data_IF_380192754293
#
_entry.id   IF_380192754293
#
_cell.length_a   1.000
_cell.length_b   1.000
_cell.length_c   1.000
_cell.angle_alpha   90.00
_cell.angle_beta   90.00
_cell.angle_gamma   90.00
#
_symmetry.space_group_name_H-M   'P 1'
#
loop_
_entity.id
_entity.type
_entity.pdbx_description
1 polymer ?
#
# COMPACT_ATOMS: atom_id res chain seq x y z
N UNK A 1 -0.87 -11.40 4.37
CA UNK A 1 0.92 -11.47 4.66
C UNK A 1 1.58 -10.02 4.07
N UNK A 2 1.25 -10.10 2.54
CA UNK A 2 1.85 -9.36 1.67
C UNK A 2 1.53 -7.76 2.62
N UNK A 3 0.21 -7.29 2.71
CA UNK A 3 -0.07 -5.93 3.14
C UNK A 3 0.55 -5.57 4.36
N UNK A 4 1.30 -6.79 5.36
CA UNK A 4 2.36 -6.09 6.39
C UNK A 4 3.57 -6.03 5.73
N UNK A 5 4.34 -6.69 4.46
CA UNK A 5 5.38 -6.47 3.90
C UNK A 5 5.54 -5.22 3.08
N UNK A 6 4.56 -4.70 2.60
CA UNK A 6 4.12 -3.71 2.17
C UNK A 6 3.82 -2.03 2.89
N UNK A 7 2.88 -2.57 3.85
CA UNK A 7 2.83 -1.25 4.81
C UNK A 7 3.78 -0.68 6.24
N UNK A 8 5.10 -1.71 6.41
CA UNK A 8 6.33 -1.26 6.60
C UNK A 8 6.95 0.33 6.09
N UNK A 9 7.27 -0.58 4.83
CA UNK A 9 8.12 0.64 4.19
C UNK A 9 7.11 1.87 4.11
N UNK A 10 6.00 1.27 3.23
CA UNK A 10 5.06 2.60 2.80
C UNK A 10 4.78 3.29 4.26
N UNK A 11 4.66 2.91 5.38
CA UNK A 11 4.27 3.66 6.89
C UNK A 11 5.48 4.60 7.06
N UNK A 12 6.71 4.24 6.72
CA UNK A 12 8.21 4.77 6.61
C UNK A 12 8.32 6.11 5.69
N UNK A 13 7.53 5.96 4.72
CA UNK A 13 7.56 7.31 3.41
C UNK A 13 6.66 7.78 4.27
N UNK A 14 5.20 7.68 4.38
CA UNK A 14 4.55 8.47 5.08
C UNK A 14 5.33 9.57 6.42
N UNK A 15 5.69 8.73 7.18
CA UNK A 15 6.14 9.63 7.81
C UNK A 15 7.36 10.26 8.09
N UNK A 16 8.34 9.54 6.78
CA UNK A 16 9.23 10.63 6.18
C UNK A 16 8.87 11.61 5.35
N UNK A 17 7.53 12.00 4.55
CA UNK A 17 6.91 13.04 3.96
C UNK A 17 6.52 14.15 5.20
N UNK A 18 6.15 13.70 6.20
CA UNK A 18 5.96 14.58 7.09
C UNK A 18 6.53 15.91 7.60
N UNK A 19 6.73 17.02 6.85
CA UNK A 19 7.14 18.06 7.09
C UNK A 19 6.78 19.25 8.25
N UNK A 20 7.40 19.95 8.34
CA UNK A 20 6.59 20.50 9.06
C UNK A 20 5.59 21.63 8.79
N UNK A 21 5.18 21.35 7.72
CA UNK A 21 3.72 21.89 6.82
C UNK A 21 2.75 21.28 7.03
N UNK A 22 2.76 19.86 7.22
CA UNK A 22 2.03 18.71 7.84
C UNK A 22 2.13 17.88 6.43
N UNK A 23 1.13 16.67 5.73
CA UNK A 23 1.13 15.32 5.14
C UNK A 23 0.79 16.22 3.57
N UNK A 24 1.41 15.84 3.17
CA UNK A 24 0.23 15.82 1.39
C UNK A 24 -0.51 15.29 0.66
N UNK A 25 -1.58 16.19 0.93
CA UNK A 25 -2.68 15.93 0.74
C UNK A 25 -2.87 14.89 -0.71
N UNK A 26 -2.00 15.27 -1.65
CA UNK A 26 -2.03 14.42 -2.58
C UNK A 26 -1.52 13.09 -2.65
N UNK A 27 -0.42 12.94 -1.19
CA UNK A 27 0.28 11.48 -1.12
C UNK A 27 -0.54 10.99 0.08
N UNK A 28 -1.56 11.25 0.92
CA UNK A 28 -3.07 10.83 1.73
C UNK A 28 -4.06 10.29 0.55
N UNK A 29 -4.58 11.28 -0.24
CA UNK A 29 -5.21 10.62 -1.38
C UNK A 29 -4.71 9.57 -2.53
N UNK A 30 -3.82 9.50 -2.73
CA UNK A 30 -3.21 8.47 -3.54
C UNK A 30 -3.28 7.32 -2.85
N UNK A 31 -2.43 7.04 -1.86
CA UNK A 31 -2.17 6.38 -0.25
C UNK A 31 -3.66 5.68 -0.20
N UNK A 32 -4.80 6.48 -0.12
CA UNK A 32 -6.06 6.18 -0.03
C UNK A 32 -6.75 5.33 -1.00
N UNK A 33 -6.72 5.56 -1.94
CA UNK A 33 -6.98 4.99 -3.31
C UNK A 33 -6.30 3.50 -4.25
N UNK A 34 -5.16 3.42 -3.54
CA UNK A 34 -4.56 2.23 -3.64
C UNK A 34 -4.75 1.27 -2.59
N UNK A 35 -5.01 1.46 -1.27
CA UNK A 35 -5.38 0.81 -0.49
C UNK A 35 -6.87 0.25 -0.51
N UNK A 36 -7.87 1.20 -0.69
CA UNK A 36 -9.06 0.77 -0.42
C UNK A 36 -9.38 -0.37 -1.14
N UNK A 37 -9.09 -0.41 -2.32
CA UNK A 37 -9.65 -1.51 -3.56
C UNK A 37 -8.93 -2.81 -2.72
N UNK A 38 -7.64 -3.03 -2.40
CA UNK A 38 -7.04 -4.11 -1.80
C UNK A 38 -7.06 -4.66 -0.74
N UNK A 39 -7.83 -3.28 0.18
CA UNK A 39 -8.72 -3.76 1.82
C UNK A 39 -10.17 -4.54 1.47
N UNK A 40 -10.51 -4.09 0.46
CA UNK A 40 -11.94 -5.04 0.13
C UNK A 40 -11.70 -5.87 -0.68
N UNK A 41 -10.81 -6.28 -1.42
CA UNK A 41 -10.73 -7.57 -2.04
C UNK A 41 -10.05 -8.41 -1.17
N UNK A 42 -9.17 -7.96 0.38
CA UNK A 42 -8.41 -9.06 1.16
C UNK A 42 -9.56 -9.15 1.65
N UNK A 43 -10.65 -8.44 2.32
CA UNK A 43 -11.57 -8.68 3.34
C UNK A 43 -12.80 -9.37 2.93
N UNK A 44 -12.84 -9.28 1.29
CA UNK A 44 -13.97 -10.13 0.84
C UNK A 44 -13.60 -11.65 0.73
N UNK A 45 -12.24 -12.25 0.70
CA UNK A 45 -11.32 -12.82 0.52
C UNK A 45 -11.58 -13.81 1.57
N UNK A 46 -11.13 -12.92 2.92
CA UNK A 46 -11.57 -13.94 4.03
C UNK A 46 -12.74 -13.91 4.44
N UNK A 47 -13.46 -13.69 4.07
CA UNK A 47 -15.29 -14.03 4.49
C UNK A 47 -15.43 -15.18 3.52
N UNK A 48 -14.92 -15.05 2.58
CA UNK A 48 -15.02 -16.62 1.79
C UNK A 48 -14.26 -17.57 2.34
N UNK A 49 -12.99 -17.16 3.01
CA UNK A 49 -12.51 -18.04 3.51
C UNK A 49 -13.50 -18.26 5.24
N UNK A 50 -14.42 -18.16 5.26
CA UNK A 50 -15.21 -18.47 6.52
C UNK A 50 -14.60 -17.48 7.92
N UNK A 51 -14.39 -16.55 7.47
CA UNK A 51 -13.54 -16.00 8.75
C UNK A 51 -14.54 -14.92 9.30
N UNK A 52 -14.57 -14.61 10.60
CA UNK A 52 -15.57 -13.54 11.08
C UNK A 52 -15.81 -12.51 11.13
N UNK A 53 -16.57 -11.51 11.25
CA UNK A 53 -16.29 -10.25 11.24
C UNK A 53 -15.42 -9.47 12.50
N UNK A 54 -15.75 -10.02 13.05
CA UNK A 54 -15.12 -9.59 14.40
C UNK A 54 -13.47 -9.47 14.10
N UNK A 55 -13.14 -11.55 13.54
CA UNK A 55 -11.49 -11.37 13.01
C UNK A 55 -11.06 -10.84 12.42
N UNK A 56 -11.66 -10.56 11.17
CA UNK A 56 -11.51 -9.45 10.00
C UNK A 56 -11.26 -8.02 10.12
N UNK A 57 -11.96 -7.09 11.00
CA UNK A 57 -11.80 -6.31 11.76
C UNK A 57 -10.76 -6.13 12.51
N UNK A 58 -10.54 -6.97 13.73
CA UNK A 58 -9.43 -7.03 15.00
C UNK A 58 -7.67 -7.18 13.45
N UNK A 59 -8.04 -7.85 12.79
CA UNK A 59 -7.24 -8.09 11.89
C UNK A 59 -6.72 -6.60 10.92
N UNK A 60 -7.72 -5.83 10.60
CA UNK A 60 -7.48 -4.60 10.03
C UNK A 60 -6.87 -3.47 10.92
N UNK A 61 -7.52 -3.33 11.78
CA UNK A 61 -7.56 -2.48 13.47
C UNK A 61 -5.49 -3.12 13.55
N UNK A 62 -5.02 -4.09 13.31
CA UNK A 62 -4.03 -4.44 14.36
C UNK A 62 -2.93 -4.05 12.93
N UNK A 63 -3.02 -3.91 11.39
CA UNK A 63 -2.69 -3.56 10.57
C UNK A 63 -2.65 -2.43 10.32
N UNK A 64 -3.97 -1.21 10.71
CA UNK A 64 -3.67 0.03 11.11
C UNK A 64 -2.72 0.68 12.01
N UNK A 65 -2.71 -0.03 13.56
CA UNK A 65 -1.75 0.41 14.53
C UNK A 65 -0.50 0.19 14.21
N UNK A 66 0.18 -0.79 13.24
CA UNK A 66 0.91 -1.33 12.91
C UNK A 66 2.08 -0.01 12.11
N UNK A 67 0.97 0.23 11.32
CA UNK A 67 1.55 0.85 10.17
C UNK A 67 1.77 2.90 10.76
N UNK A 68 0.61 2.55 11.75
CA UNK A 68 0.73 4.31 12.05
C UNK A 68 1.77 4.17 13.30
N UNK A 69 2.47 3.08 13.79
CA UNK A 69 3.58 3.12 14.41
C UNK A 69 4.62 3.39 13.27
N UNK A 70 4.76 2.33 12.68
CA UNK A 70 5.90 2.79 11.65
C UNK A 70 5.86 4.05 11.17
N UNK A 71 5.26 4.45 10.89
CA UNK A 71 4.79 6.85 10.36
C UNK A 71 5.39 6.72 11.52
N UNK A 72 4.94 6.92 12.60
CA UNK A 72 5.58 7.52 14.09
C UNK A 72 7.33 7.43 13.88
N UNK A 73 7.80 6.02 13.47
CA UNK A 73 9.19 5.83 13.88
C UNK A 73 9.92 6.42 12.48
N UNK A 74 9.18 6.28 11.53
CA UNK A 74 9.47 6.86 10.18
C UNK A 74 9.63 8.51 10.05
N UNK A 75 9.23 8.75 10.61
CA UNK A 75 9.20 10.51 10.70
C UNK A 75 10.55 10.41 12.05
N UNK A 76 10.64 10.10 12.81
CA UNK A 76 12.38 10.32 13.71
C UNK A 76 13.07 9.84 13.07
N UNK A 77 13.31 8.81 11.94
CA UNK A 77 14.55 8.13 11.43
C UNK A 77 14.64 9.06 10.30
N UNK A 78 13.90 9.82 10.04
CA UNK A 78 13.98 10.81 8.77
C UNK A 78 15.43 12.25 9.33
N UNK A 79 14.92 12.27 10.22
CA UNK A 79 16.08 13.16 10.97
C UNK A 79 17.46 13.08 10.54
N UNK A 80 17.50 11.50 11.05
CA UNK A 80 19.06 10.77 11.43
C UNK A 80 19.33 9.97 10.01
N UNK A 81 18.68 10.53 8.65
CA UNK A 81 18.84 9.17 8.12
C UNK A 81 19.51 9.72 6.18
N UNK A 82 20.24 9.37 5.66
CA UNK A 82 20.90 9.93 4.81
C UNK A 82 19.84 10.09 3.60
N UNK A 83 19.52 10.88 2.44
CA UNK A 83 19.00 10.61 1.04
C UNK A 83 19.32 9.21 0.96
N UNK A 84 20.19 8.58 0.51
CA UNK A 84 20.62 7.43 0.00
C UNK A 84 19.86 6.42 0.65
N UNK A 85 19.52 6.43 2.22
CA UNK A 85 19.05 5.35 2.86
C UNK A 85 17.84 5.64 2.71
N UNK A 86 17.27 6.47 2.46
CA UNK A 86 15.74 6.85 2.58
C UNK A 86 15.36 5.92 1.09
N UNK A 87 15.97 6.76 -0.23
CA UNK A 87 15.91 6.25 -1.45
C UNK A 87 16.01 4.21 -1.46
N UNK A 88 17.00 3.85 -0.69
CA UNK A 88 17.15 2.57 -0.78
C UNK A 88 15.95 1.63 0.06
N UNK A 89 15.52 2.55 0.99
CA UNK A 89 13.63 1.88 0.93
C UNK A 89 13.13 2.00 0.42
N UNK A 90 12.63 3.19 -0.24
CA UNK A 90 11.26 3.20 -1.06
C UNK A 90 11.66 2.07 -2.64
N UNK A 91 12.98 1.60 -2.94
CA UNK A 91 13.71 0.74 -3.42
C UNK A 91 12.76 -0.51 -3.53
N UNK A 92 13.26 -0.94 -2.35
CA UNK A 92 12.89 -2.16 -1.79
C UNK A 92 11.57 -1.82 -1.40
N UNK A 93 10.90 -1.24 -1.13
CA UNK A 93 9.47 -0.72 -1.47
C UNK A 93 8.50 -1.26 -2.15
N UNK A 94 9.15 -0.80 -3.26
CA UNK A 94 8.65 -0.54 -4.81
C UNK A 94 8.71 -2.17 -5.10
N UNK A 95 10.17 -3.14 -4.84
CA UNK A 95 10.46 -4.21 -5.15
C UNK A 95 9.28 -5.13 -4.38
N UNK A 96 9.20 -4.81 -3.39
CA UNK A 96 8.17 -5.82 -2.79
C UNK A 96 6.95 -5.80 -2.81
N UNK A 97 6.39 -4.77 -3.03
CA UNK A 97 4.79 -4.37 -4.02
C UNK A 97 4.30 -4.58 -5.46
N UNK A 98 5.73 -4.83 -6.32
CA UNK A 98 6.13 -5.66 -7.48
C UNK A 98 5.82 -7.12 -7.54
N UNK A 99 6.42 -7.81 -6.54
CA UNK A 99 6.87 -9.17 -5.92
C UNK A 99 5.31 -9.56 -5.62
N UNK A 100 4.63 -8.39 -4.63
CA UNK A 100 3.13 -9.04 -4.54
C UNK A 100 1.75 -9.13 -5.46
N UNK A 101 1.93 -7.73 -6.40
CA UNK A 101 1.43 -7.61 -7.18
C UNK A 101 1.41 -8.90 -8.24
N UNK A 102 2.55 -9.70 -8.71
CA UNK A 102 2.95 -10.39 -9.62
C UNK A 102 2.71 -11.72 -9.44
N UNK A 103 3.11 -12.13 -7.82
CA UNK A 103 2.52 -13.39 -7.46
C UNK A 103 1.18 -13.49 -7.06
N UNK A 104 0.40 -12.86 -6.53
CA UNK A 104 -0.89 -12.90 -6.00
C UNK A 104 -2.05 -12.21 -6.64
N UNK A 105 -2.17 -10.60 -6.78
CA UNK A 105 -2.89 -9.78 -7.32
C UNK A 105 -3.44 -10.10 -8.64
N UNK A 106 -2.14 -10.12 -9.81
CA UNK A 106 -2.76 -10.53 -10.85
C UNK A 106 -3.05 -12.12 -11.23
N UNK A 107 -2.30 -12.90 -10.98
CA UNK A 107 -3.35 -14.06 -10.84
C UNK A 107 -4.22 -14.40 -10.66
N UNK A 108 -4.94 -13.86 -9.28
CA UNK A 108 -6.36 -13.81 -8.73
C UNK A 108 -7.43 -12.76 -9.82
N UNK A 109 -6.51 -11.91 -9.35
CA UNK A 109 -7.54 -10.82 -10.62
C UNK A 109 -7.84 -11.22 -12.27
N UNK A 110 -6.86 -12.08 -12.79
CA UNK A 110 -7.03 -12.88 -13.76
C UNK A 110 -8.16 -14.16 -13.48
N UNK A 111 -7.84 -14.47 -12.75
CA UNK A 111 -8.97 -15.97 -12.37
C UNK A 111 -10.29 -15.19 -11.93
N UNK A 112 -10.43 -14.31 -11.78
CA UNK A 112 -11.94 -13.99 -11.08
C UNK A 112 -12.75 -13.21 -12.27
N UNK A 113 -11.60 -12.45 -13.32
CA UNK A 113 -12.00 -10.73 -14.39
C UNK A 113 -11.73 -11.35 -15.58
N UNK A 114 -11.12 -12.62 -15.66
CA UNK A 114 -10.48 -13.13 -17.37
C UNK A 114 -9.83 -11.90 -17.91
N UNK A 115 -10.08 -12.02 -19.46
CA UNK A 115 -9.18 -10.89 -20.05
C UNK A 115 -9.33 -9.38 -19.88
N UNK A 116 -10.47 -9.03 -19.35
CA UNK A 116 -10.68 -7.70 -19.37
C UNK A 116 -9.65 -6.93 -17.75
N UNK A 117 -9.00 -7.45 -17.20
CA UNK A 117 -8.09 -7.51 -16.25
C UNK A 117 -7.03 -6.78 -16.91
N UNK A 118 -6.32 -7.04 -17.99
CA UNK A 118 -5.51 -6.50 -18.44
C UNK A 118 -5.49 -5.18 -19.22
N UNK A 119 -7.32 -4.58 -19.53
CA UNK A 119 -7.75 -3.00 -19.88
C UNK A 119 -7.38 -2.67 -18.68
N UNK A 120 -7.86 -2.86 -17.63
CA UNK A 120 -8.44 -2.24 -16.45
C UNK A 120 -6.88 -1.86 -15.99
N UNK A 121 -5.96 -3.14 -15.70
CA UNK A 121 -4.86 -2.82 -15.18
C UNK A 121 -3.80 -1.48 -16.17
N UNK A 122 -4.08 -1.51 -17.17
CA UNK A 122 -3.65 -0.60 -18.02
C UNK A 122 -3.98 0.70 -18.02
N UNK A 123 -5.49 0.75 -17.76
CA UNK A 123 -5.91 2.09 -17.46
C UNK A 123 -6.00 2.58 -16.24
N UNK A 124 -5.65 1.74 -15.08
CA UNK A 124 -5.12 1.95 -13.70
C UNK A 124 -3.83 2.66 -13.71
N UNK A 125 -2.63 2.45 -14.30
CA UNK A 125 -1.55 2.86 -14.69
C UNK A 125 -1.58 4.19 -15.74
N UNK A 126 -2.66 4.43 -16.64
CA UNK A 126 -2.64 5.58 -17.34
C UNK A 126 -3.56 6.62 -16.20
N UNK A 127 -4.43 6.32 -15.63
CA UNK A 127 -4.24 7.66 -14.50
C UNK A 127 -3.49 7.96 -13.60
N UNK A 128 -2.82 6.88 -12.74
CA UNK A 128 -1.74 7.77 -12.00
C UNK A 128 -0.65 7.70 -12.93
N UNK A 129 0.06 7.87 -13.76
CA UNK A 129 0.88 8.54 -14.43
C UNK A 129 0.30 9.60 -14.86
N UNK A 130 -1.12 10.14 -15.59
CA UNK A 130 -1.72 11.70 -15.57
C UNK A 130 -1.60 12.24 -14.03
N UNK A 131 -2.22 11.44 -12.91
CA UNK A 131 -2.38 12.67 -12.14
C UNK A 131 -0.25 12.68 -11.38
N UNK A 132 0.29 12.28 -11.68
CA UNK A 132 2.33 12.68 -11.27
C UNK A 132 2.68 13.58 -12.47
N UNK A 133 1.80 13.86 -13.36
CA UNK A 133 2.53 14.51 -14.92
C UNK A 133 1.75 15.94 -14.79
N UNK A 134 0.63 16.03 -14.27
CA UNK A 134 -0.42 17.32 -13.59
C UNK A 134 0.17 18.14 -11.95
#
# INVERSE_FOLDING_TARGET
LGILLDGIPESLVIGASMTSTGISLSLLVGLFLANYPEALSSSQGMREEGFSRARILSMWSSIMLLTGLGAALGKILVDLASPLFLALLEGLAAGAMLTMIAQTMLPEAYTRGGPIVGLCTLMGFFCAMFTKVI
#
